data_IF_217803110888
#
_entry.id   IF_217803110888
#
_cell.length_a   1.000
_cell.length_b   1.000
_cell.length_c   1.000
_cell.angle_alpha   90.00
_cell.angle_beta   90.00
_cell.angle_gamma   90.00
#
_symmetry.space_group_name_H-M   'P 1'
#
loop_
_entity.id
_entity.type
_entity.pdbx_description
1 polymer ?
#
# COMPACT_ATOMS: atom_id res chain seq x y z
N UNK A 1 14.15 6.44 13.23
CA UNK A 1 13.15 5.45 12.63
C UNK A 1 11.72 6.01 13.25
N UNK A 2 11.07 6.68 13.20
CA UNK A 2 9.93 6.87 13.64
C UNK A 2 8.72 5.77 14.68
N UNK A 3 8.59 6.00 15.80
CA UNK A 3 7.75 5.10 16.69
C UNK A 3 6.62 4.55 16.19
N UNK A 4 5.61 5.82 15.29
CA UNK A 4 4.57 5.86 15.35
C UNK A 4 4.01 4.79 14.36
N UNK A 5 4.97 3.99 13.22
CA UNK A 5 4.40 3.23 12.02
C UNK A 5 4.46 1.81 13.01
N UNK A 6 5.17 1.64 13.62
CA UNK A 6 4.82 0.49 14.14
C UNK A 6 3.78 0.29 15.37
N UNK A 7 3.43 1.51 16.27
CA UNK A 7 2.37 1.40 17.03
C UNK A 7 0.86 1.89 16.09
N UNK A 8 0.86 2.64 14.64
CA UNK A 8 -0.24 2.24 13.58
C UNK A 8 -0.31 0.59 13.69
N UNK A 9 0.68 -0.01 12.95
CA UNK A 9 0.32 -1.52 12.31
C UNK A 9 0.04 -2.30 13.69
N UNK A 10 0.80 -2.37 14.99
CA UNK A 10 -0.17 -3.06 16.06
C UNK A 10 -1.57 -2.82 16.62
N UNK A 11 -1.87 -1.29 16.12
CA UNK A 11 -3.43 -0.97 16.43
C UNK A 11 -4.38 -1.48 15.14
N UNK A 12 -3.54 -2.08 14.42
CA UNK A 12 -4.34 -2.62 12.74
C UNK A 12 -4.71 -1.22 12.06
N UNK A 13 -4.10 -0.03 12.29
CA UNK A 13 -4.10 1.00 11.78
C UNK A 13 -3.15 1.02 10.26
N UNK A 14 -3.51 0.83 8.81
CA UNK A 14 -2.64 0.65 8.05
C UNK A 14 -2.29 2.19 7.34
N UNK A 15 -0.99 1.87 7.14
CA UNK A 15 0.17 3.30 6.49
C UNK A 15 -1.23 3.87 5.18
N UNK A 16 -1.43 5.40 6.06
CA UNK A 16 -1.56 5.86 4.55
C UNK A 16 -1.51 5.87 3.42
N UNK A 17 0.01 5.58 3.16
CA UNK A 17 0.83 5.44 1.86
C UNK A 17 0.79 4.22 0.88
N UNK A 18 0.61 3.44 1.82
CA UNK A 18 0.48 2.03 1.34
C UNK A 18 -0.86 1.87 0.56
N UNK A 19 -2.22 2.67 1.59
CA UNK A 19 -3.41 2.10 1.09
C UNK A 19 -3.54 3.23 -0.18
N UNK A 20 -2.95 4.53 -0.17
CA UNK A 20 -3.34 5.05 -1.44
C UNK A 20 -2.82 4.38 -3.05
N UNK A 21 -1.28 3.79 -2.38
CA UNK A 21 -0.81 3.04 -4.00
C UNK A 21 -1.64 1.91 -3.82
N UNK A 22 -2.58 1.46 -2.80
CA UNK A 22 -3.43 0.41 -3.81
C UNK A 22 -4.46 0.16 -3.66
N UNK A 23 -4.66 2.24 -3.76
CA UNK A 23 -6.22 2.26 -4.06
C UNK A 23 -6.14 2.32 -5.72
N UNK A 24 -4.88 3.53 -6.10
CA UNK A 24 -4.96 3.89 -7.28
C UNK A 24 -4.26 2.91 -8.56
N UNK A 25 -3.58 1.45 -7.79
CA UNK A 25 -3.56 0.27 -8.61
C UNK A 25 -4.68 -0.22 -9.35
N UNK A 26 -5.53 -0.15 -7.89
CA UNK A 26 -6.63 -0.63 -8.21
C UNK A 26 -8.15 -0.39 -8.93
N UNK A 27 -7.74 0.94 -9.32
CA UNK A 27 -8.90 1.84 -9.80
C UNK A 27 -8.14 1.82 -11.37
N UNK A 28 -6.72 2.00 -11.18
CA UNK A 28 -6.20 1.82 -12.86
C UNK A 28 -6.69 0.34 -13.86
N UNK A 29 -6.84 -0.54 -12.58
CA UNK A 29 -6.86 -1.88 -13.46
C UNK A 29 -8.46 -1.95 -13.70
N UNK A 30 -9.41 -1.53 -13.08
CA UNK A 30 -11.05 -1.27 -13.29
C UNK A 30 -10.61 -0.62 -14.40
N UNK A 31 -10.41 0.51 -14.80
CA UNK A 31 -10.29 1.46 -15.62
C UNK A 31 -9.64 1.34 -17.28
N UNK A 32 -8.65 0.27 -16.61
CA UNK A 32 -7.69 -0.64 -18.30
C UNK A 32 -8.98 -1.88 -18.32
N UNK A 33 -9.82 -2.38 -17.24
CA UNK A 33 -10.60 -3.53 -17.88
C UNK A 33 -12.06 -2.75 -17.99
N UNK A 34 -12.52 -1.72 -18.12
CA UNK A 34 -14.30 -1.06 -19.10
C UNK A 34 -13.96 -1.23 -20.04
N UNK A 35 -14.81 -2.02 -20.48
CA UNK A 35 -15.16 -1.82 -21.82
C UNK A 35 -15.85 -0.55 -22.54
N UNK A 36 -16.48 0.30 -21.60
CA UNK A 36 -16.51 2.11 -22.09
C UNK A 36 -15.64 2.81 -21.80
N UNK A 37 -14.55 2.62 -21.22
CA UNK A 37 -13.18 3.20 -21.10
C UNK A 37 -12.60 3.25 -22.33
N UNK A 38 -12.53 1.78 -22.57
CA UNK A 38 -11.55 1.50 -24.23
C UNK A 38 -12.61 1.54 -25.34
N UNK A 39 -13.74 2.20 -25.39
CA UNK A 39 -14.60 2.77 -26.63
C UNK A 39 -14.38 3.57 -26.40
N UNK A 40 -14.49 4.80 -25.31
CA UNK A 40 -14.41 5.91 -25.25
C UNK A 40 -12.79 6.27 -25.67
N UNK A 41 -11.96 5.81 -25.36
CA UNK A 41 -10.54 5.92 -25.75
C UNK A 41 -10.29 5.89 -26.99
N UNK A 42 -10.87 4.77 -27.48
CA UNK A 42 -10.71 4.67 -28.88
C UNK A 42 -11.30 5.61 -29.61
N UNK A 43 -12.93 5.83 -29.42
CA UNK A 43 -13.12 6.74 -30.12
C UNK A 43 -12.90 8.32 -29.99
N UNK A 44 -12.12 8.65 -28.99
CA UNK A 44 -11.58 9.82 -28.26
C UNK A 44 -10.01 10.01 -29.40
N UNK A 45 -9.93 9.08 -30.17
CA UNK A 45 -8.98 9.47 -31.38
C UNK A 45 -7.10 9.71 -31.09
N UNK A 46 -6.65 9.95 -29.73
CA UNK A 46 -5.61 10.40 -29.58
C UNK A 46 -5.53 11.16 -27.95
N UNK A 47 -5.85 10.74 -27.18
CA UNK A 47 -5.91 11.80 -26.26
C UNK A 47 -4.88 10.99 -25.42
N UNK A 48 -3.97 11.57 -24.92
CA UNK A 48 -2.77 11.55 -23.70
C UNK A 48 -3.37 10.62 -22.69
N UNK A 49 -4.71 10.22 -21.79
CA UNK A 49 -5.25 10.06 -21.07
C UNK A 49 -4.41 8.43 -20.83
N UNK A 50 -3.94 8.09 -22.30
CA UNK A 50 -3.12 6.58 -21.73
C UNK A 50 -1.86 6.70 -21.07
N UNK A 51 -1.61 7.82 -21.44
CA UNK A 51 0.24 8.13 -21.28
C UNK A 51 -0.15 9.14 -19.98
N UNK A 52 -1.23 9.86 -19.49
CA UNK A 52 -1.20 10.39 -18.69
C UNK A 52 -1.28 9.64 -17.16
N UNK A 53 -2.48 8.63 -17.38
CA UNK A 53 -2.90 7.32 -16.41
C UNK A 53 -1.35 6.67 -16.30
N UNK A 54 -1.23 6.20 -17.43
CA UNK A 54 0.29 5.69 -17.44
C UNK A 54 1.77 6.50 -16.60
N UNK A 55 1.85 7.67 -16.50
CA UNK A 55 2.18 8.39 -16.11
C UNK A 55 2.12 8.48 -14.29
N UNK A 56 0.74 9.18 -14.16
CA UNK A 56 0.19 8.65 -13.07
C UNK A 56 0.87 7.09 -11.99
N UNK A 57 0.87 6.71 -12.58
CA UNK A 57 0.89 4.77 -12.27
C UNK A 57 2.55 4.95 -12.17
N UNK A 58 3.81 5.34 -13.00
CA UNK A 58 4.90 5.58 -13.19
C UNK A 58 5.04 6.52 -12.83
N UNK A 59 4.72 7.28 -12.06
CA UNK A 59 5.26 7.98 -10.97
C UNK A 59 5.50 7.29 -9.72
N UNK A 60 4.96 6.06 -9.66
CA UNK A 60 4.81 5.23 -8.45
C UNK A 60 5.88 4.41 -8.83
N UNK A 61 6.60 4.60 -10.20
CA UNK A 61 7.77 3.90 -10.62
C UNK A 61 9.08 4.01 -10.56
N UNK A 62 8.87 5.63 -9.33
CA UNK A 62 10.46 5.72 -9.21
C UNK A 62 10.79 5.04 -8.04
N UNK A 63 10.13 4.50 -7.39
CA UNK A 63 10.43 3.19 -6.43
C UNK A 63 10.99 1.94 -6.85
N UNK A 64 10.72 1.64 -8.35
CA UNK A 64 11.88 0.13 -8.89
C UNK A 64 10.89 0.35 -10.43
N UNK A 65 12.30 -0.08 -11.52
CA UNK A 65 12.58 -0.46 -12.30
C UNK A 65 11.59 -1.53 -13.04
N UNK A 66 10.63 -1.18 -13.93
CA UNK A 66 10.16 -2.20 -14.41
C UNK A 66 10.85 -3.24 -15.82
N UNK A 67 10.61 -3.79 -16.18
CA UNK A 67 11.56 -4.81 -16.76
C UNK A 67 10.21 -4.03 -18.02
N UNK A 68 10.97 -4.14 -19.28
CA UNK A 68 10.47 -3.85 -20.63
C UNK A 68 9.32 -5.35 -21.11
N UNK A 69 9.25 -6.74 -20.03
CA UNK A 69 9.04 -7.43 -20.73
C UNK A 69 7.88 -8.15 -20.18
N UNK A 70 7.18 -7.29 -19.52
CA UNK A 70 5.39 -7.19 -18.93
C UNK A 70 4.62 -6.46 -19.22
N UNK A 71 3.17 -7.01 -19.57
CA UNK A 71 2.20 -6.05 -19.73
C UNK A 71 1.94 -5.32 -18.62
N UNK A 72 1.04 -4.16 -18.43
CA UNK A 72 0.80 -3.21 -17.37
C UNK A 72 0.00 -4.03 -16.70
N UNK A 73 -0.78 -4.76 -16.76
CA UNK A 73 -1.99 -5.32 -15.98
C UNK A 73 -1.10 -6.44 -14.74
N UNK A 74 0.24 -7.30 -15.42
CA UNK A 74 0.68 -8.27 -14.30
C UNK A 74 1.70 -7.45 -13.69
N UNK A 75 2.40 -6.08 -14.08
CA UNK A 75 3.08 -5.17 -13.75
C UNK A 75 2.15 -4.30 -12.13
N UNK A 76 1.31 -4.81 -12.77
CA UNK A 76 0.32 -3.98 -11.44
C UNK A 76 -0.29 -4.96 -10.10
N UNK A 77 -0.56 -6.00 -10.93
CA UNK A 77 -0.77 -6.98 -9.88
C UNK A 77 0.89 -7.49 -9.33
N UNK A 78 1.34 -7.77 -9.84
CA UNK A 78 2.86 -7.86 -9.29
C UNK A 78 3.14 -6.53 -7.61
N UNK A 79 3.24 -5.21 -8.36
CA UNK A 79 3.34 -4.19 -7.35
C UNK A 79 1.81 -4.43 -5.89
N UNK A 80 0.86 -4.78 -6.44
CA UNK A 80 -0.01 -5.27 -5.39
C UNK A 80 0.51 -5.87 -4.32
N UNK A 81 0.91 -7.11 -5.32
CA UNK A 81 1.52 -8.22 -4.09
C UNK A 81 2.57 -7.83 -3.07
N UNK A 82 3.45 -6.76 -3.92
CA UNK A 82 4.87 -6.34 -2.95
C UNK A 82 4.19 -5.34 -2.30
N UNK A 83 3.52 -4.63 -2.28
CA UNK A 83 2.91 -4.08 -1.38
C UNK A 83 1.92 -4.76 0.08
N UNK A 84 1.47 -5.37 -0.32
CA UNK A 84 0.46 -6.56 0.07
C UNK A 84 1.72 -7.12 1.39
N UNK A 85 2.93 -7.93 0.86
CA UNK A 85 3.66 -8.52 0.91
C UNK A 85 4.49 -7.54 2.31
N UNK A 86 4.69 -6.57 1.78
CA UNK A 86 5.56 -5.22 3.02
C UNK A 86 5.02 -4.83 3.93
N UNK A 87 3.35 -4.71 4.13
CA UNK A 87 3.16 -4.52 5.04
C UNK A 87 2.50 -5.80 5.81
N UNK A 88 2.70 -6.90 5.04
CA UNK A 88 2.80 -8.34 6.10
C UNK A 88 3.82 -8.45 7.01
N UNK A 89 5.21 -8.42 5.91
CA UNK A 89 6.42 -8.21 6.99
C UNK A 89 5.88 -7.13 7.86
N UNK A 90 6.08 -5.65 7.58
CA UNK A 90 5.74 -4.94 8.97
C UNK A 90 5.01 -5.58 10.21
N UNK A 91 3.38 -6.13 9.73
CA UNK A 91 2.56 -6.40 10.97
C UNK A 91 3.57 -7.46 11.95
N UNK A 92 3.95 -8.68 11.41
CA UNK A 92 4.61 -9.60 11.70
C UNK A 92 6.01 -9.14 12.53
N UNK A 93 6.61 -8.14 12.67
CA UNK A 93 7.63 -7.59 13.14
C UNK A 93 7.24 -7.94 14.61
N UNK A 94 8.52 -8.66 15.17
CA UNK A 94 8.53 -9.18 16.35
C UNK A 94 7.90 -7.72 17.69
N UNK A 95 8.49 -6.62 17.11
CA UNK A 95 7.83 -5.18 18.02
C UNK A 95 6.45 -4.81 18.04
N UNK A 96 6.11 -5.48 16.38
CA UNK A 96 4.31 -4.75 16.73
C UNK A 96 3.58 -5.67 17.32
N UNK A 97 3.87 -7.31 17.30
CA UNK A 97 3.62 -8.19 17.88
C UNK A 97 3.30 -8.13 19.50
N UNK A 98 4.39 -7.71 19.72
CA UNK A 98 4.45 -7.40 21.64
C UNK A 98 3.64 -6.31 21.77
N UNK A 99 3.66 -4.74 20.85
CA UNK A 99 2.91 -3.81 20.81
C UNK A 99 1.20 -4.51 21.00
N UNK A 100 1.09 -5.13 20.22
CA UNK A 100 -0.84 -6.20 19.43
C UNK A 100 -1.27 -6.67 21.15
N UNK A 101 0.18 -7.47 21.86
CA UNK A 101 -0.46 -7.68 22.68
C UNK A 101 -0.50 -6.80 24.21
N UNK A 102 0.09 -5.66 24.55
CA UNK A 102 -0.32 -4.64 25.29
C UNK A 102 -1.24 -4.00 24.57
N UNK A 103 -1.95 -3.63 23.79
CA UNK A 103 -2.93 -3.25 23.05
C UNK A 103 -4.04 -4.28 23.55
N UNK A 104 -3.88 -5.67 23.49
CA UNK A 104 -5.03 -6.48 23.86
C UNK A 104 -5.12 -7.02 25.38
N UNK A 105 -4.37 -6.46 25.99
CA UNK A 105 -4.75 -6.67 27.32
C UNK A 105 -6.11 -5.41 27.88
N UNK A 106 -7.43 -5.83 28.14
CA UNK A 106 -8.14 -5.67 28.30
C UNK A 106 -8.21 -4.41 29.68
N UNK A 107 -6.93 -4.13 30.38
CA UNK A 107 -6.75 -2.88 31.30
C UNK A 107 -6.32 -1.66 30.49
N UNK A 108 -6.70 -1.02 30.65
CA UNK A 108 -6.77 0.48 29.44
C UNK A 108 -5.69 1.20 30.26
N UNK A 109 -5.29 1.40 32.13
CA UNK A 109 -4.63 1.54 32.65
C UNK A 109 -3.33 1.43 33.24
N UNK A 110 -3.44 0.25 32.16
CA UNK A 110 -1.76 0.13 32.47
C UNK A 110 -0.85 -0.38 30.71
N UNK A 111 -1.83 -0.05 29.82
CA UNK A 111 -1.60 -0.01 28.54
C UNK A 111 -0.29 1.26 28.49
N UNK A 112 -0.69 2.49 28.70
CA UNK A 112 0.66 3.52 28.52
C UNK A 112 1.71 3.32 29.38
N UNK A 113 1.42 2.95 30.25
CA UNK A 113 2.73 2.46 31.39
C UNK A 113 4.05 1.15 30.85
N UNK A 114 2.91 0.09 29.91
CA UNK A 114 3.37 -1.02 29.61
C UNK A 114 4.62 -0.55 28.28
N UNK A 115 3.74 0.67 27.57
CA UNK A 115 4.77 0.79 26.28
C UNK A 115 5.85 1.74 26.54
N UNK A 116 5.31 2.66 27.58
CA UNK A 116 6.90 3.53 28.17
C UNK A 116 8.11 2.93 28.57
N UNK A 117 7.23 1.81 29.27
CA UNK A 117 8.60 0.90 30.42
C UNK A 117 9.37 0.04 29.47
N UNK A 118 8.99 -0.60 28.39
CA UNK A 118 9.82 -0.87 27.49
C UNK A 118 11.32 -0.44 26.86
N UNK A 119 12.62 -0.78 26.93
CA UNK A 119 13.70 -0.50 26.83
C UNK A 119 13.98 0.05 24.99
N UNK A 120 13.33 0.80 24.25
CA UNK A 120 14.27 1.56 23.57
C UNK A 120 13.84 0.33 22.44
N UNK A 121 12.23 1.02 21.72
CA UNK A 121 11.78 0.58 20.52
C UNK A 121 12.66 1.37 19.48
#
# INVERSE_FOLDING_TARGET
KCRTKKLFHAMNIEPTEHKIKLIKLDFFLRLDSNGLTNELIKYMGDIDIKDDIVSEIFEISEILEFDTCVTIQEACASKMYIIKDLIRCEKEEEQVIELRRIFDTKDRSTISKEIFEKPKF
#
